data_IF_267610084460
#
_entry.id   IF_267610084460
#
_cell.length_a   1.000
_cell.length_b   1.000
_cell.length_c   1.000
_cell.angle_alpha   90.00
_cell.angle_beta   90.00
_cell.angle_gamma   90.00
#
_symmetry.space_group_name_H-M   'P 1'
#
loop_
_entity.id
_entity.type
_entity.pdbx_description
1 polymer ?
#
# COMPACT_ATOMS: atom_id res chain seq x y z
N UNK A 1 -34.05 -89.94 -13.66
CA UNK A 1 -33.45 -89.92 -14.74
C UNK A 1 -33.58 -88.38 -15.02
N UNK A 2 -32.29 -87.71 -14.76
CA UNK A 2 -31.15 -87.70 -16.09
C UNK A 2 -31.52 -86.50 -16.57
N UNK A 3 -31.24 -85.19 -16.97
CA UNK A 3 -30.46 -84.61 -17.86
C UNK A 3 -30.00 -83.37 -17.16
N UNK A 4 -28.97 -83.18 -16.83
CA UNK A 4 -27.74 -82.61 -17.51
C UNK A 4 -28.00 -80.84 -17.78
N UNK A 5 -27.31 -80.04 -16.96
CA UNK A 5 -27.53 -78.63 -16.96
C UNK A 5 -26.03 -78.62 -17.92
N UNK A 6 -26.43 -77.48 -18.92
CA UNK A 6 -25.20 -76.54 -19.78
C UNK A 6 -25.27 -75.11 -18.78
N UNK A 7 -23.81 -75.23 -19.02
CA UNK A 7 -22.95 -73.94 -18.19
C UNK A 7 -23.09 -73.52 -19.23
N UNK A 8 -23.44 -71.73 -18.92
CA UNK A 8 -23.08 -70.68 -19.54
C UNK A 8 -22.59 -70.04 -18.78
N UNK A 9 -21.29 -69.74 -18.73
CA UNK A 9 -20.40 -68.58 -18.41
C UNK A 9 -20.72 -67.55 -19.10
N UNK A 10 -21.40 -66.29 -18.89
CA UNK A 10 -20.87 -65.19 -19.62
C UNK A 10 -20.22 -64.23 -18.58
N UNK A 11 -19.02 -64.01 -19.56
CA UNK A 11 -17.73 -63.03 -19.17
C UNK A 11 -17.93 -62.21 -19.01
N UNK A 12 -18.52 -60.95 -18.22
CA UNK A 12 -19.42 -59.43 -17.94
C UNK A 12 -18.06 -58.59 -18.37
N UNK A 13 -17.16 -58.29 -18.99
CA UNK A 13 -15.53 -57.26 -19.56
C UNK A 13 -16.66 -56.29 -18.74
N UNK A 14 -16.48 -55.87 -17.24
CA UNK A 14 -16.76 -54.33 -16.36
C UNK A 14 -15.64 -53.38 -17.27
N UNK A 15 -15.69 -52.73 -18.19
CA UNK A 15 -14.70 -51.70 -18.67
C UNK A 15 -15.06 -50.33 -17.83
N UNK A 16 -14.56 -50.08 -16.42
CA UNK A 16 -14.73 -49.17 -15.87
C UNK A 16 -13.71 -48.28 -16.62
N UNK A 17 -14.46 -47.27 -16.70
CA UNK A 17 -13.84 -45.96 -17.68
C UNK A 17 -14.12 -45.06 -16.32
N UNK A 18 -12.36 -45.31 -16.18
CA UNK A 18 -12.72 -43.90 -15.63
C UNK A 18 -12.15 -42.87 -16.30
N UNK A 19 -13.16 -41.82 -16.19
CA UNK A 19 -12.86 -40.29 -16.54
C UNK A 19 -12.16 -39.77 -15.64
N UNK A 20 -11.02 -39.96 -15.73
CA UNK A 20 -9.96 -38.86 -14.57
C UNK A 20 -10.59 -37.36 -15.28
N UNK A 21 -11.41 -36.79 -14.62
CA UNK A 21 -11.57 -35.23 -14.76
C UNK A 21 -10.67 -34.60 -14.24
N UNK A 22 -9.37 -34.27 -15.01
CA UNK A 22 -8.21 -33.46 -15.28
C UNK A 22 -8.80 -32.17 -14.94
N UNK A 23 -9.55 -31.30 -13.98
CA UNK A 23 -10.24 -30.20 -13.73
C UNK A 23 -8.34 -29.69 -13.48
N UNK A 24 -7.90 -29.41 -14.52
CA UNK A 24 -6.69 -28.28 -15.00
C UNK A 24 -7.50 -26.94 -13.79
N UNK A 25 -7.32 -26.59 -12.32
CA UNK A 25 -7.16 -25.35 -11.63
C UNK A 25 -6.57 -24.27 -12.83
N UNK A 26 -7.50 -23.75 -13.35
CA UNK A 26 -7.00 -22.65 -14.04
C UNK A 26 -6.32 -21.82 -12.89
N UNK A 27 -5.07 -21.81 -13.01
CA UNK A 27 -4.34 -19.93 -12.32
C UNK A 27 -4.97 -19.28 -12.03
N UNK A 28 -5.44 -18.14 -10.94
CA UNK A 28 -5.74 -17.44 -11.59
C UNK A 28 -5.15 -16.19 -12.21
N UNK A 29 -5.88 -15.85 -13.23
CA UNK A 29 -4.94 -14.54 -14.62
C UNK A 29 -4.16 -14.34 -13.04
N UNK A 30 -2.91 -13.86 -13.26
CA UNK A 30 -1.69 -12.70 -12.81
C UNK A 30 -2.38 -11.54 -13.22
N UNK A 31 -2.69 -10.95 -11.67
CA UNK A 31 -3.26 -9.41 -12.00
C UNK A 31 -1.99 -8.96 -12.13
N UNK A 32 -1.80 -8.28 -13.61
CA UNK A 32 -1.08 -6.66 -14.03
C UNK A 32 -0.91 -6.15 -13.51
N UNK A 33 -0.30 -5.57 -12.88
CA UNK A 33 -0.09 -4.21 -11.85
C UNK A 33 0.87 -3.19 -12.70
N UNK A 34 0.33 -2.56 -12.96
CA UNK A 34 0.64 -1.08 -14.15
C UNK A 34 1.33 -0.42 -12.77
N UNK A 35 2.53 -0.13 -12.27
CA UNK A 35 3.76 0.15 -11.74
C UNK A 35 3.28 1.82 -11.66
N UNK A 36 3.16 2.58 -12.76
CA UNK A 36 3.45 3.82 -13.43
C UNK A 36 2.01 4.30 -13.09
N UNK A 37 0.98 3.88 -13.30
CA UNK A 37 -0.58 4.16 -13.03
C UNK A 37 -0.42 4.25 -10.99
N UNK A 38 0.20 3.27 -10.21
CA UNK A 38 0.42 3.23 -9.17
C UNK A 38 1.33 4.05 -8.28
N UNK A 39 2.18 4.99 -9.31
CA UNK A 39 3.25 5.52 -8.63
C UNK A 39 2.51 7.11 -9.10
N UNK A 40 1.42 7.06 -10.02
CA UNK A 40 0.90 8.12 -10.10
C UNK A 40 -0.49 8.49 -8.94
N UNK A 41 -1.00 7.13 -8.19
CA UNK A 41 -2.23 7.34 -7.77
C UNK A 41 -1.32 7.80 -5.98
N UNK A 42 0.13 7.47 -6.29
CA UNK A 42 0.90 7.46 -5.00
C UNK A 42 1.33 9.16 -4.63
N UNK A 43 2.12 9.67 -6.05
CA UNK A 43 2.06 11.15 -6.60
C UNK A 43 0.96 11.84 -5.77
N UNK A 44 -0.10 11.45 -6.38
CA UNK A 44 -1.78 11.95 -6.12
C UNK A 44 -2.04 12.40 -4.96
N UNK A 45 -1.90 11.29 -3.81
CA UNK A 45 -1.82 11.24 -2.23
C UNK A 45 -1.48 12.49 -1.72
N UNK A 46 0.00 12.20 -1.83
CA UNK A 46 1.08 13.16 -1.39
C UNK A 46 1.12 14.67 -1.56
N UNK A 47 0.42 15.14 -2.68
CA UNK A 47 -0.30 16.33 -3.45
C UNK A 47 -1.35 16.54 -2.35
N UNK A 48 -1.85 15.71 -2.14
CA UNK A 48 -3.40 16.10 -1.72
C UNK A 48 -3.34 16.40 -0.32
N UNK A 49 -2.36 15.52 0.42
CA UNK A 49 -1.90 15.97 1.82
C UNK A 49 -0.95 17.43 1.96
N UNK A 50 0.11 17.52 0.90
CA UNK A 50 0.53 18.62 1.02
C UNK A 50 -0.14 19.85 0.66
N UNK A 51 -1.51 20.25 0.17
CA UNK A 51 -2.33 20.66 -0.39
C UNK A 51 -3.24 20.95 1.11
N UNK A 52 -3.59 19.96 2.14
CA UNK A 52 -4.62 19.63 3.33
C UNK A 52 -3.27 20.47 4.22
N UNK A 53 -2.56 19.88 4.47
CA UNK A 53 -1.25 20.40 5.18
C UNK A 53 -1.28 22.11 5.20
N UNK A 54 -0.83 22.97 4.10
CA UNK A 54 -0.77 23.84 3.34
C UNK A 54 -1.17 25.24 3.40
N UNK A 55 -2.58 24.33 3.63
CA UNK A 55 -4.01 25.31 4.06
C UNK A 55 -4.35 25.54 5.19
N UNK A 56 -3.66 24.79 6.04
CA UNK A 56 -3.99 24.95 7.76
C UNK A 56 -5.36 23.94 7.88
N UNK A 57 -5.87 23.40 7.25
CA UNK A 57 -6.69 22.44 7.57
C UNK A 57 -6.18 20.91 7.76
N UNK A 58 -5.41 20.76 9.30
CA UNK A 58 -5.23 19.33 9.59
C UNK A 58 -6.32 18.57 9.98
N UNK A 59 -7.69 18.72 9.79
CA UNK A 59 -9.09 18.00 10.27
C UNK A 59 -9.21 16.92 9.52
N UNK A 60 -8.61 17.12 7.84
CA UNK A 60 -9.29 16.15 7.02
C UNK A 60 -8.07 15.21 6.70
N UNK A 61 -6.97 15.33 7.33
CA UNK A 61 -5.97 14.59 6.79
C UNK A 61 -6.60 12.99 6.57
N UNK A 62 -6.83 12.41 5.47
CA UNK A 62 -7.24 11.44 5.17
C UNK A 62 -6.51 10.52 4.75
N UNK A 63 -4.83 10.53 4.66
CA UNK A 63 -4.13 9.74 4.41
C UNK A 63 -3.34 8.89 5.13
N UNK A 64 -3.05 9.00 6.84
CA UNK A 64 -2.79 8.18 7.81
C UNK A 64 -4.23 6.97 8.09
N UNK A 65 -4.15 5.75 8.12
CA UNK A 65 -4.62 4.36 8.94
C UNK A 65 -4.93 4.72 10.10
N UNK A 66 -6.04 4.30 11.38
CA UNK A 66 -6.16 5.15 12.27
C UNK A 66 -4.51 3.80 13.38
N UNK A 67 -4.13 3.13 13.05
CA UNK A 67 -3.43 2.09 13.33
C UNK A 67 -1.90 2.89 13.07
N UNK A 68 -1.68 3.98 11.93
CA UNK A 68 -0.46 4.24 11.42
C UNK A 68 0.61 4.18 12.55
N UNK A 69 2.11 4.52 12.22
CA UNK A 69 3.02 5.02 12.97
C UNK A 69 4.18 5.51 12.19
N UNK A 70 4.43 6.74 12.52
CA UNK A 70 5.67 7.22 11.86
C UNK A 70 6.85 7.83 12.48
N UNK A 71 7.57 7.71 12.17
CA UNK A 71 8.97 7.67 12.39
C UNK A 71 9.73 8.86 12.09
N UNK A 72 9.69 10.20 13.08
CA UNK A 72 11.07 11.31 12.96
C UNK A 72 12.06 10.95 13.44
N UNK A 73 13.21 11.90 12.99
CA UNK A 73 14.42 11.88 13.51
C UNK A 73 14.20 12.53 14.98
N UNK A 74 14.87 12.28 15.96
CA UNK A 74 15.78 12.79 17.51
C UNK A 74 14.36 12.61 18.17
N UNK A 75 13.08 11.61 17.63
CA UNK A 75 11.72 11.63 18.86
C UNK A 75 11.32 10.28 18.95
N UNK A 76 10.57 9.75 19.82
CA UNK A 76 10.13 8.75 20.03
C UNK A 76 8.79 8.63 18.83
N UNK A 77 8.62 7.22 18.14
CA UNK A 77 7.70 7.18 17.10
C UNK A 77 6.46 7.77 17.49
N UNK A 78 5.38 8.30 16.63
CA UNK A 78 3.86 8.89 16.53
C UNK A 78 3.46 7.36 16.28
N UNK A 79 2.76 7.10 17.61
CA UNK A 79 1.51 5.86 17.39
C UNK A 79 0.08 6.40 17.18
N UNK A 80 -0.82 6.04 16.08
CA UNK A 80 -1.85 6.10 15.62
C UNK A 80 -2.26 7.48 14.64
N UNK A 81 -2.33 7.25 14.32
CA UNK A 81 -3.47 8.57 13.52
C UNK A 81 -3.48 9.95 14.03
N UNK A 82 -4.19 9.79 15.31
CA UNK A 82 -4.66 11.30 16.24
C UNK A 82 -3.32 11.53 16.57
N UNK A 83 -2.06 11.02 17.02
CA UNK A 83 -1.15 11.48 17.67
C UNK A 83 0.21 12.49 16.81
N UNK A 84 -0.14 11.68 15.00
CA UNK A 84 0.75 12.08 13.99
C UNK A 84 -0.37 13.08 13.29
N UNK A 85 -1.47 13.38 13.28
CA UNK A 85 -2.55 14.48 13.08
C UNK A 85 -1.90 15.93 14.21
N UNK A 86 -1.96 15.40 15.44
CA UNK A 86 -1.76 16.68 16.46
C UNK A 86 -0.25 17.05 16.15
N UNK A 87 0.28 16.47 16.39
CA UNK A 87 1.87 16.62 15.61
C UNK A 87 1.90 17.64 14.19
N UNK A 88 1.03 16.96 13.32
CA UNK A 88 1.63 17.90 12.58
C UNK A 88 0.76 19.00 12.36
N UNK A 89 -0.60 19.29 13.23
CA UNK A 89 -0.83 20.64 13.50
C UNK A 89 0.16 21.62 14.18
N UNK A 90 0.95 20.77 14.95
CA UNK A 90 1.52 21.80 16.12
C UNK A 90 3.05 22.47 15.35
N UNK A 91 3.08 22.09 14.08
CA UNK A 91 4.04 22.69 13.05
C UNK A 91 3.39 23.37 12.78
N UNK A 92 2.03 23.51 12.13
CA UNK A 92 1.18 24.35 11.52
C UNK A 92 0.77 25.89 11.95
N UNK A 93 0.89 25.44 13.27
CA UNK A 93 0.56 26.79 14.29
C UNK A 93 1.81 27.34 14.60
N UNK A 94 2.99 27.19 14.73
CA UNK A 94 4.00 27.74 14.78
C UNK A 94 4.75 28.47 13.02
N UNK A 95 4.56 28.21 12.43
CA UNK A 95 4.98 29.13 11.01
C UNK A 95 3.74 28.93 9.59
N UNK A 96 4.34 29.48 8.63
CA UNK A 96 3.60 29.58 7.71
C UNK A 96 4.74 29.03 6.15
N UNK A 97 4.92 27.73 6.40
CA UNK A 97 6.21 27.18 6.19
C UNK A 97 5.18 26.14 5.19
N UNK A 98 5.37 25.86 3.95
CA UNK A 98 4.82 25.35 2.85
C UNK A 98 5.79 23.80 2.48
N UNK A 99 5.04 22.79 2.41
CA UNK A 99 5.56 21.37 2.12
C UNK A 99 5.15 20.87 0.97
N UNK A 100 6.42 20.63 -0.16
CA UNK A 100 5.92 19.74 -1.09
C UNK A 100 6.69 17.99 -0.96
N UNK A 101 6.17 17.21 -1.83
CA UNK A 101 6.52 15.89 -1.80
C UNK A 101 6.42 15.60 -3.49
N UNK A 102 7.96 14.73 -3.54
CA UNK A 102 8.43 13.91 -4.86
C UNK A 102 8.21 12.63 -4.56
N UNK A 103 7.24 11.65 -5.31
CA UNK A 103 7.19 10.60 -5.85
C UNK A 103 8.89 9.84 -6.79
N UNK A 104 9.56 9.42 -5.95
CA UNK A 104 10.49 8.71 -7.24
C UNK A 104 10.69 7.40 -7.39
N UNK A 105 10.57 7.27 -6.41
CA UNK A 105 10.06 5.33 -6.82
C UNK A 105 8.89 4.45 -6.29
N UNK A 106 8.41 3.67 -6.62
CA UNK A 106 7.50 2.59 -5.91
C UNK A 106 7.82 1.29 -6.21
N UNK A 107 7.69 0.41 -4.92
CA UNK A 107 7.49 -1.12 -4.96
C UNK A 107 6.24 -1.41 -4.65
N UNK A 108 5.67 -2.45 -5.63
CA UNK A 108 4.02 -2.81 -5.42
C UNK A 108 4.59 -3.90 -5.15
N UNK A 109 3.11 -4.83 -4.17
CA UNK A 109 3.27 -6.03 -3.98
C UNK A 109 2.47 -7.29 -5.21
N UNK A 110 2.56 -8.14 -5.48
CA UNK A 110 1.94 -8.88 -6.23
C UNK A 110 0.78 -9.04 -6.69
N UNK A 111 0.15 -8.73 -5.17
CA UNK A 111 -1.49 -8.17 -5.27
C UNK A 111 -1.91 -6.91 -5.58
N UNK A 112 -1.08 -5.88 -5.58
CA UNK A 112 -1.26 -4.54 -5.75
C UNK A 112 -2.34 -3.90 -4.10
N UNK A 113 -1.76 -4.64 -3.02
CA UNK A 113 -2.55 -4.24 -1.71
C UNK A 113 -1.55 -3.59 -0.75
N UNK A 114 0.06 -3.46 -1.02
CA UNK A 114 1.15 -2.16 -0.38
C UNK A 114 1.88 -2.10 -1.37
N UNK A 115 2.22 -1.21 -1.12
CA UNK A 115 3.20 -0.12 -2.42
C UNK A 115 4.05 0.95 -0.55
N UNK A 116 5.44 0.31 -1.14
CA UNK A 116 6.17 0.71 -0.47
C UNK A 116 6.41 2.18 -0.88
N UNK A 117 7.02 3.33 -1.07
CA UNK A 117 6.99 4.60 -1.37
C UNK A 117 8.54 5.44 -1.46
N UNK A 118 9.57 5.32 -2.26
CA UNK A 118 10.28 6.30 -1.99
C UNK A 118 10.38 7.59 -2.13
N UNK A 119 10.64 8.86 -1.59
CA UNK A 119 10.64 10.48 -2.25
C UNK A 119 11.18 11.23 -1.53
N UNK A 120 11.15 12.20 -1.96
CA UNK A 120 11.75 13.66 -1.35
C UNK A 120 10.74 14.62 -1.24
N UNK A 121 11.31 15.56 0.36
CA UNK A 121 10.33 16.78 1.10
C UNK A 121 11.56 17.90 0.34
N UNK A 122 10.23 18.84 0.22
CA UNK A 122 11.09 20.04 0.49
C UNK A 122 9.73 21.14 1.07
N UNK A 123 10.38 21.71 2.32
CA UNK A 123 9.86 22.59 2.94
C UNK A 123 10.37 23.79 2.83
N UNK A 124 9.83 25.24 2.10
CA UNK A 124 9.48 26.47 2.22
C UNK A 124 9.00 27.34 2.91
N UNK A 125 9.56 28.52 3.33
CA UNK A 125 9.24 29.44 3.91
C UNK A 125 7.84 30.42 2.89
N UNK A 126 7.76 31.59 3.68
CA UNK A 126 6.34 31.84 2.87
C UNK A 126 6.95 33.09 1.67
N UNK A 127 8.58 33.17 1.58
CA UNK A 127 8.59 33.70 0.54
C UNK A 127 9.18 33.01 -0.45
N UNK A 128 9.07 31.31 -0.50
CA UNK A 128 9.12 29.88 -1.31
C UNK A 128 10.34 29.65 -1.42
N UNK A 129 11.60 30.09 -0.34
CA UNK A 129 13.09 30.01 -0.24
C UNK A 129 12.93 28.53 0.60
N UNK A 130 13.78 27.70 -0.06
CA UNK A 130 13.86 26.28 0.49
C UNK A 130 14.70 26.61 1.82
N UNK A 131 13.90 25.90 2.85
CA UNK A 131 14.31 25.58 4.53
C UNK A 131 14.74 24.52 4.76
N UNK A 132 14.33 23.23 3.96
CA UNK A 132 14.60 22.07 4.78
C UNK A 132 14.37 20.80 3.47
N UNK A 133 15.25 20.17 3.36
CA UNK A 133 14.42 19.12 2.42
C UNK A 133 15.31 17.86 3.22
N UNK A 134 14.79 16.63 2.50
CA UNK A 134 14.83 15.94 2.49
C UNK A 134 14.30 13.75 2.14
N UNK A 135 14.61 12.53 2.53
CA UNK A 135 13.85 11.64 2.16
C UNK A 135 13.02 11.40 2.94
N UNK A 136 12.40 10.38 2.41
CA UNK A 136 11.27 9.55 2.97
C UNK A 136 10.54 8.51 2.22
N UNK A 137 10.46 7.57 3.31
CA UNK A 137 9.66 6.14 2.98
C UNK A 137 8.62 5.87 3.64
N UNK A 138 7.58 5.63 2.99
CA UNK A 138 6.18 5.37 3.35
C UNK A 138 6.09 3.95 2.77
N UNK A 139 5.22 3.49 3.29
CA UNK A 139 4.17 1.51 3.66
C UNK A 139 3.05 2.39 3.46
N UNK A 140 2.41 2.12 2.33
CA UNK A 140 0.62 2.30 2.24
C UNK A 140 0.58 0.62 2.40
N UNK A 141 -0.74 0.62 2.26
CA UNK A 141 -1.56 -0.50 2.03
C UNK A 141 -3.45 -0.05 1.93
N UNK A 142 -3.70 -0.71 1.09
CA UNK A 142 -5.20 -0.43 0.27
C UNK A 142 -5.95 -1.06 1.21
N UNK A 143 -6.63 -0.28 2.23
CA UNK A 143 -7.96 -0.06 2.68
C UNK A 143 -8.88 0.10 1.95
N UNK A 144 -10.46 -0.61 2.22
CA UNK A 144 -11.33 0.29 1.46
C UNK A 144 -11.18 0.12 0.20
N UNK A 145 -10.54 0.12 -0.58
CA UNK A 145 -10.41 0.24 -2.02
C UNK A 145 -9.26 1.33 -1.95
N UNK A 146 -8.75 2.01 -0.96
CA UNK A 146 -8.07 3.25 -0.95
C UNK A 146 -6.19 2.86 -0.34
N UNK A 147 -5.46 3.57 -0.74
CA UNK A 147 -4.09 3.45 -0.25
C UNK A 147 -4.16 4.49 0.68
N UNK A 148 -4.08 3.99 2.20
CA UNK A 148 -3.49 5.19 3.54
C UNK A 148 -2.70 4.86 4.00
N UNK A 149 -1.55 5.26 4.87
CA UNK A 149 -0.40 5.02 5.22
C UNK A 149 -0.38 4.39 6.20
N UNK A 150 0.02 3.26 6.80
CA UNK A 150 0.23 2.65 7.78
C UNK A 150 2.14 2.40 8.56
N UNK A 151 2.89 2.95 7.80
CA UNK A 151 4.32 3.64 8.29
C UNK A 151 4.85 4.01 7.58
N UNK A 152 5.42 5.60 8.16
CA UNK A 152 6.50 6.05 7.40
C UNK A 152 7.67 6.84 8.39
N UNK A 153 8.28 6.98 7.32
CA UNK A 153 9.80 7.13 8.18
C UNK A 153 10.63 8.80 7.19
N UNK A 154 11.02 9.30 7.72
CA UNK A 154 11.76 10.68 7.14
C UNK A 154 13.00 11.30 7.58
N UNK A 155 13.81 11.15 7.28
CA UNK A 155 15.17 12.06 7.54
C UNK A 155 15.53 13.29 6.30
N UNK A 156 16.24 14.07 7.43
CA UNK A 156 16.47 15.46 6.76
C UNK A 156 17.70 15.67 6.47
N UNK A 157 17.91 16.19 5.73
CA UNK A 157 19.11 16.94 5.11
C UNK A 157 19.79 17.86 5.84
N UNK A 158 19.07 18.35 6.84
CA UNK A 158 19.57 19.40 7.69
C UNK A 158 20.84 18.60 8.54
N UNK A 159 21.74 19.30 8.96
CA UNK A 159 23.18 18.93 10.30
C UNK A 159 22.08 18.25 11.23
N UNK A 160 22.48 17.66 12.06
CA UNK A 160 22.04 17.05 13.28
C UNK A 160 22.65 18.25 14.34
N UNK A 161 22.04 18.80 15.10
CA UNK A 161 22.62 19.67 15.96
C UNK A 161 23.06 19.09 17.53
#
# INVERSE_FOLDING_TARGET
MKHTILKGIVLGCLTTLLFACNTKKEEPAAVVIDKEQVKKEIQAKEDEFAATYNSGVTKNIGYYADDAISFYQNRPPLVGKQAIVEFLKSGLDSNSNKISFKTNEVFVSNDGNQVVEIGYFKLADSTNVSINTGNYMVLFEKRNGSYVVVREMSASDMPLE
#
